data_IF_756067245995
#
_entry.id   IF_756067245995
#
_cell.length_a   1.000
_cell.length_b   1.000
_cell.length_c   1.000
_cell.angle_alpha   90.00
_cell.angle_beta   90.00
_cell.angle_gamma   90.00
#
_symmetry.space_group_name_H-M   'P 1'
#
loop_
_entity.id
_entity.type
_entity.pdbx_description
1 polymer ?
#
# COMPACT_ATOMS: atom_id res chain seq x y z
N UNK A 1 34.34 34.34 -35.79
CA UNK A 1 33.29 33.71 -37.14
C UNK A 1 32.53 32.05 -36.83
N UNK A 2 32.25 31.79 -35.64
CA UNK A 2 30.38 32.54 -35.50
C UNK A 2 30.07 31.25 -35.28
N UNK A 3 29.62 30.24 -34.38
CA UNK A 3 27.90 30.69 -33.62
C UNK A 3 27.20 29.43 -34.16
N UNK A 4 26.18 28.52 -33.73
CA UNK A 4 25.53 28.55 -32.47
C UNK A 4 25.07 27.44 -32.35
N UNK A 5 25.16 26.49 -31.90
CA UNK A 5 24.19 25.72 -30.49
C UNK A 5 22.48 25.70 -30.68
N UNK A 6 22.00 24.32 -29.73
CA UNK A 6 21.18 23.99 -28.87
C UNK A 6 20.73 22.59 -29.30
N UNK A 7 21.49 21.91 -27.84
CA UNK A 7 20.21 21.90 -26.95
C UNK A 7 18.71 21.07 -27.42
N UNK A 8 19.09 19.87 -26.84
CA UNK A 8 17.22 19.39 -26.41
C UNK A 8 17.64 18.70 -25.33
N UNK A 9 16.84 19.23 -23.81
CA UNK A 9 16.47 18.46 -23.00
C UNK A 9 15.15 17.66 -23.18
N UNK A 10 14.66 16.57 -22.72
CA UNK A 10 13.77 15.71 -22.90
C UNK A 10 13.57 14.84 -22.29
N UNK A 11 13.26 15.00 -20.66
CA UNK A 11 11.84 15.16 -20.38
C UNK A 11 11.86 13.31 -19.67
N UNK A 12 11.67 13.26 -18.22
CA UNK A 12 11.49 11.78 -17.60
C UNK A 12 9.80 12.01 -18.00
N UNK A 13 9.69 10.96 -18.23
CA UNK A 13 7.48 10.80 -18.51
C UNK A 13 7.60 9.82 -16.78
N UNK A 14 7.42 10.20 -15.77
CA UNK A 14 6.55 9.82 -14.62
C UNK A 14 5.35 9.50 -15.40
N UNK A 15 5.34 7.93 -15.42
CA UNK A 15 3.87 7.23 -15.94
C UNK A 15 3.64 6.97 -14.45
N UNK A 16 2.93 7.28 -13.30
CA UNK A 16 1.70 7.19 -12.41
C UNK A 16 0.54 6.69 -13.09
N UNK A 17 0.04 5.44 -12.69
CA UNK A 17 -1.16 4.83 -12.77
C UNK A 17 -1.48 4.08 -11.42
N UNK A 18 -2.11 4.64 -10.30
CA UNK A 18 -3.45 5.02 -10.63
C UNK A 18 -4.24 3.16 -10.33
N UNK A 19 -4.07 3.17 -8.85
CA UNK A 19 -4.81 2.55 -8.22
C UNK A 19 -6.79 2.82 -8.32
N UNK A 20 -7.30 1.91 -8.57
CA UNK A 20 -8.64 1.75 -8.72
C UNK A 20 -9.46 1.03 -7.56
N UNK A 21 -9.85 2.19 -6.87
CA UNK A 21 -10.85 1.82 -5.34
C UNK A 21 -11.81 1.66 -6.08
N UNK A 22 -12.69 0.49 -6.20
CA UNK A 22 -13.91 0.22 -5.94
C UNK A 22 -14.68 0.47 -4.80
N UNK A 23 -15.18 1.64 -4.66
CA UNK A 23 -15.62 1.69 -3.54
C UNK A 23 -17.60 1.77 -3.77
N UNK A 24 -18.09 0.42 -3.89
CA UNK A 24 -19.85 0.97 -3.76
C UNK A 24 -20.39 0.90 -3.27
N UNK A 25 -21.15 1.87 -2.48
CA UNK A 25 -22.19 2.52 -1.12
C UNK A 25 -23.00 2.36 -1.41
N UNK A 26 -24.22 1.41 -1.43
CA UNK A 26 -25.63 0.92 -1.70
C UNK A 26 -25.89 1.87 -0.66
N UNK A 27 -26.54 3.34 -0.88
CA UNK A 27 -27.53 4.04 0.25
C UNK A 27 -29.21 3.49 -0.29
N UNK A 28 -29.78 2.97 0.81
CA UNK A 28 -31.14 2.78 0.56
C UNK A 28 -31.79 3.82 1.46
N UNK A 29 -32.39 4.88 0.66
CA UNK A 29 -33.20 6.02 0.69
C UNK A 29 -34.30 5.63 0.03
N UNK A 30 -35.65 5.27 0.94
CA UNK A 30 -36.75 4.84 0.08
C UNK A 30 -37.96 5.59 0.53
N UNK A 31 -38.50 6.51 0.01
CA UNK A 31 -39.40 7.66 0.56
C UNK A 31 -40.74 7.43 1.14
N UNK A 32 -41.39 8.19 1.89
CA UNK A 32 -42.47 8.37 2.60
C UNK A 32 -43.85 8.62 1.56
N UNK A 33 -44.49 7.54 1.44
CA UNK A 33 -45.61 7.84 0.43
C UNK A 33 -46.95 7.80 1.16
N UNK A 34 -47.56 9.40 1.25
CA UNK A 34 -48.83 9.75 1.61
C UNK A 34 -50.45 9.03 0.98
N UNK A 35 -50.96 8.64 2.00
CA UNK A 35 -52.52 7.97 1.33
C UNK A 35 -52.85 8.03 2.79
N UNK A 36 -53.83 8.99 3.21
CA UNK A 36 -55.20 9.47 2.35
C UNK A 36 -56.31 8.66 2.52
N UNK A 37 -57.01 9.14 3.47
CA UNK A 37 -58.43 8.77 4.03
C UNK A 37 -58.96 7.38 4.23
N UNK A 38 -59.85 7.46 5.59
CA UNK A 38 -61.33 6.99 5.11
C UNK A 38 -61.56 6.69 7.00
N UNK A 39 -62.12 7.78 7.32
CA UNK A 39 -62.44 7.93 8.23
C UNK A 39 -64.45 7.24 8.38
N UNK A 40 -64.83 6.05 8.89
CA UNK A 40 -66.24 6.49 9.61
C UNK A 40 -66.55 6.35 11.02
N UNK A 41 -67.13 7.30 11.32
CA UNK A 41 -68.04 7.36 12.55
C UNK A 41 -69.18 6.66 12.55
N UNK A 42 -69.15 5.79 13.61
CA UNK A 42 -70.32 5.43 13.86
C UNK A 42 -70.76 6.24 14.92
N UNK A 43 -71.25 7.90 15.79
CA UNK A 43 -72.00 7.73 16.47
C UNK A 43 -73.60 7.65 16.37
N UNK A 44 -74.16 6.89 16.85
CA UNK A 44 -75.73 7.31 16.96
C UNK A 44 -75.96 7.70 18.01
N UNK A 45 -76.33 9.24 18.30
CA UNK A 45 -77.17 9.84 19.63
C UNK A 45 -78.30 9.61 19.10
N UNK A 46 -79.35 9.31 19.87
CA UNK A 46 -81.02 10.19 19.73
C UNK A 46 -81.26 10.76 20.99
N UNK A 47 -81.31 12.18 21.30
CA UNK A 47 -81.64 12.85 22.02
C UNK A 47 -83.14 12.61 21.89
N UNK A 48 -84.42 11.99 22.67
CA UNK A 48 -85.74 12.74 22.80
C UNK A 48 -85.76 13.51 24.11
N UNK A 49 -85.77 14.92 24.14
CA UNK A 49 -86.72 15.26 25.40
C UNK A 49 -87.93 15.88 24.89
N UNK A 50 -88.61 15.62 26.56
CA UNK A 50 -89.59 16.29 27.21
C UNK A 50 -91.17 16.88 26.34
N UNK A 51 -91.79 16.70 27.19
CA UNK A 51 -92.88 17.13 27.94
C UNK A 51 -94.39 17.04 27.21
N UNK A 52 -95.04 17.17 28.10
CA UNK A 52 -97.00 17.50 28.37
C UNK A 52 -97.55 15.98 28.80
N UNK A 53 -97.77 16.08 30.11
CA UNK A 53 -98.81 16.49 31.04
C UNK A 53 -100.42 16.50 30.26
N UNK A 54 -100.56 14.97 30.61
CA UNK A 54 -102.07 15.21 31.49
C UNK A 54 -102.00 13.96 32.23
N UNK A 55 -102.69 13.49 33.60
CA UNK A 55 -103.57 13.96 33.97
C UNK A 55 -104.06 13.24 34.94
N UNK A 56 -104.33 13.43 36.45
CA UNK A 56 -104.97 12.63 37.59
C UNK A 56 -104.83 10.88 37.26
N UNK A 57 -104.62 10.51 38.89
CA UNK A 57 -105.04 9.64 39.55
C UNK A 57 -104.60 7.61 39.23
N UNK A 58 -104.06 7.44 39.67
CA UNK A 58 -104.12 6.06 40.08
C UNK A 58 -102.69 5.59 40.97
N UNK A 59 -102.07 5.20 41.96
CA UNK A 59 -101.19 4.50 42.74
C UNK A 59 -101.17 3.38 42.34
N UNK A 60 -101.31 2.57 41.35
CA UNK A 60 -101.47 1.24 41.40
C UNK A 60 -100.43 0.62 39.97
N UNK A 61 -99.41 1.92 39.35
CA UNK A 61 -98.99 1.17 37.85
C UNK A 61 -97.54 0.96 38.10
N UNK A 62 -96.88 0.83 38.84
CA UNK A 62 -95.23 1.44 39.34
C UNK A 62 -94.32 -0.37 39.37
N UNK A 63 -95.53 -1.19 39.81
CA UNK A 63 -94.78 -2.62 39.88
C UNK A 63 -94.73 -3.36 38.40
N UNK A 64 -95.34 -3.41 37.74
CA UNK A 64 -95.48 -3.61 36.19
C UNK A 64 -94.05 -2.98 34.97
N UNK A 65 -93.50 -1.47 35.56
CA UNK A 65 -92.48 -1.03 34.32
C UNK A 65 -91.65 -1.49 34.60
N UNK A 66 -91.05 -1.88 36.29
CA UNK A 66 -89.86 -2.37 37.03
C UNK A 66 -89.62 -3.85 36.10
N UNK A 67 -90.43 -4.55 36.23
CA UNK A 67 -90.41 -5.91 36.17
C UNK A 67 -90.22 -6.20 34.35
N UNK A 68 -90.65 -5.19 33.60
CA UNK A 68 -90.46 -4.84 32.21
C UNK A 68 -89.04 -5.01 31.42
N UNK A 69 -88.09 -3.54 32.20
CA UNK A 69 -87.32 -3.37 32.25
C UNK A 69 -86.19 -4.76 33.05
N UNK A 70 -86.35 -4.79 33.56
CA UNK A 70 -85.46 -6.48 34.13
C UNK A 70 -85.87 -7.64 33.15
N UNK A 71 -86.59 -7.23 32.47
CA UNK A 71 -87.40 -8.26 31.71
C UNK A 71 -86.20 -8.58 30.03
N UNK A 72 -86.48 -6.64 29.64
CA UNK A 72 -85.64 -6.20 28.56
C UNK A 72 -83.68 -6.87 28.96
N UNK A 73 -83.55 -6.19 30.30
CA UNK A 73 -81.97 -6.49 30.51
C UNK A 73 -82.07 -7.95 30.48
N UNK A 74 -82.61 -8.84 30.58
CA UNK A 74 -82.50 -10.28 30.50
C UNK A 74 -82.44 -10.54 29.42
N UNK A 75 -83.69 -10.22 28.61
CA UNK A 75 -83.17 -10.73 27.38
C UNK A 75 -82.11 -10.31 26.18
N UNK A 76 -81.78 -8.98 26.76
CA UNK A 76 -80.02 -8.16 26.14
C UNK A 76 -78.98 -9.21 27.03
N UNK A 77 -79.06 -9.79 27.90
CA UNK A 77 -78.13 -10.45 28.72
C UNK A 77 -78.00 -11.76 28.13
N UNK A 78 -78.88 -12.35 27.61
CA UNK A 78 -79.37 -13.53 26.80
C UNK A 78 -78.80 -13.59 25.36
N UNK A 79 -79.19 -12.54 24.42
CA UNK A 79 -78.86 -12.01 23.34
C UNK A 79 -76.97 -11.71 23.83
N UNK A 80 -76.68 -11.64 24.52
CA UNK A 80 -74.91 -11.51 24.95
C UNK A 80 -74.38 -12.65 24.88
N UNK A 81 -74.94 -13.51 25.52
CA UNK A 81 -74.54 -14.71 26.34
C UNK A 81 -74.52 -15.53 25.02
N UNK A 82 -75.55 -15.51 23.78
CA UNK A 82 -75.73 -16.06 22.66
C UNK A 82 -74.79 -16.01 21.55
N UNK A 83 -74.54 -14.22 21.56
CA UNK A 83 -73.38 -13.87 21.18
C UNK A 83 -72.21 -14.18 21.98
N UNK A 84 -71.79 -14.46 22.97
CA UNK A 84 -70.59 -14.69 23.21
C UNK A 84 -70.47 -16.43 23.31
N UNK A 85 -71.66 -17.18 23.19
CA UNK A 85 -71.34 -18.27 22.66
C UNK A 85 -70.74 -18.59 21.11
N UNK A 86 -71.74 -17.80 20.60
CA UNK A 86 -71.13 -17.71 18.64
C UNK A 86 -69.79 -17.42 18.32
N UNK A 87 -69.42 -16.15 19.07
CA UNK A 87 -67.86 -16.09 19.39
C UNK A 87 -67.09 -17.06 19.03
N UNK A 88 -66.86 -17.66 20.83
CA UNK A 88 -66.58 -18.94 21.36
C UNK A 88 -65.99 -20.44 20.30
N UNK A 89 -67.29 -20.50 19.64
CA UNK A 89 -67.53 -21.30 18.27
C UNK A 89 -66.68 -21.33 17.31
N UNK A 90 -67.07 -19.58 16.43
CA UNK A 90 -65.93 -19.14 15.64
C UNK A 90 -64.56 -19.43 16.08
N UNK A 91 -64.18 -18.83 17.38
CA UNK A 91 -62.82 -18.76 17.81
C UNK A 91 -62.36 -20.36 17.82
N UNK A 92 -63.11 -20.91 18.41
CA UNK A 92 -62.33 -22.43 17.89
C UNK A 92 -62.71 -23.16 17.06
N UNK A 93 -63.62 -22.72 15.83
CA UNK A 93 -63.38 -23.23 14.21
C UNK A 93 -61.74 -22.61 13.53
N UNK A 94 -61.57 -21.09 13.95
CA UNK A 94 -60.65 -20.52 13.36
C UNK A 94 -59.06 -21.06 13.86
N UNK A 95 -59.18 -21.85 15.43
CA UNK A 95 -58.06 -22.02 15.97
C UNK A 95 -57.54 -23.60 15.05
N UNK A 96 -58.83 -24.15 14.97
CA UNK A 96 -58.81 -25.19 14.03
C UNK A 96 -58.31 -25.34 12.59
N UNK A 97 -58.42 -24.49 11.71
CA UNK A 97 -57.88 -23.76 10.51
C UNK A 97 -56.92 -23.38 10.84
N UNK A 98 -55.88 -22.50 11.15
CA UNK A 98 -54.99 -22.57 11.86
C UNK A 98 -53.58 -23.48 11.92
N UNK A 99 -54.28 -24.42 13.27
CA UNK A 99 -53.51 -25.42 13.51
C UNK A 99 -53.15 -26.30 12.24
N UNK A 100 -54.56 -26.47 11.23
CA UNK A 100 -54.45 -27.48 10.11
C UNK A 100 -53.23 -26.73 9.25
N UNK A 101 -53.73 -25.37 8.54
CA UNK A 101 -52.87 -24.97 7.83
C UNK A 101 -51.40 -25.16 8.37
N UNK A 102 -51.04 -24.69 9.70
CA UNK A 102 -49.66 -25.41 10.08
C UNK A 102 -49.02 -26.60 10.45
N UNK A 103 -50.39 -27.55 10.80
CA UNK A 103 -49.70 -28.75 10.23
C UNK A 103 -49.80 -29.30 8.55
N UNK A 104 -49.99 -28.66 7.77
CA UNK A 104 -49.90 -28.57 6.34
C UNK A 104 -48.77 -28.32 5.22
N UNK A 105 -48.61 -26.83 6.24
CA UNK A 105 -47.21 -25.71 5.53
C UNK A 105 -46.67 -25.08 6.65
N UNK A 106 -46.20 -26.30 7.78
CA UNK A 106 -45.35 -25.83 8.71
C UNK A 106 -44.05 -26.17 7.95
N UNK A 107 -42.77 -25.45 8.59
CA UNK A 107 -41.31 -26.10 8.61
C UNK A 107 -41.22 -27.50 8.67
N UNK A 108 -42.03 -28.40 9.07
CA UNK A 108 -41.92 -30.07 9.30
C UNK A 108 -42.84 -30.66 8.07
N UNK A 109 -43.68 -30.14 7.47
CA UNK A 109 -44.83 -30.77 6.37
C UNK A 109 -44.24 -31.41 5.63
N UNK A 110 -44.38 -32.40 5.07
CA UNK A 110 -44.08 -33.39 4.29
C UNK A 110 -44.07 -32.77 2.73
N UNK A 111 -43.09 -32.42 2.24
CA UNK A 111 -43.00 -31.71 0.50
C UNK A 111 -42.63 -29.80 0.92
N UNK A 112 -42.61 -29.34 1.85
CA UNK A 112 -41.84 -28.45 2.09
C UNK A 112 -40.14 -28.36 2.81
N UNK A 113 -39.64 -29.69 3.03
CA UNK A 113 -37.99 -29.16 3.02
C UNK A 113 -37.78 -29.04 1.39
N UNK A 114 -37.56 -28.40 0.99
CA UNK A 114 -36.91 -27.97 -0.04
C UNK A 114 -35.58 -28.01 0.16
N UNK A 115 -34.96 -29.65 -0.46
CA UNK A 115 -33.98 -29.76 -0.59
C UNK A 115 -32.37 -28.78 -1.37
N UNK A 116 -32.25 -28.01 -0.22
CA UNK A 116 -31.14 -26.87 -1.36
C UNK A 116 -29.41 -27.60 -1.71
N UNK A 117 -29.21 -28.93 -0.82
CA UNK A 117 -27.85 -29.53 -0.27
C UNK A 117 -27.33 -29.76 -2.18
N UNK A 118 -28.30 -29.65 -3.22
CA UNK A 118 -27.79 -29.76 -4.56
C UNK A 118 -27.32 -28.21 -4.93
N UNK A 119 -27.36 -27.46 -4.78
CA UNK A 119 -27.04 -26.22 -4.70
C UNK A 119 -26.19 -25.72 -4.05
N UNK A 120 -25.48 -25.95 -2.94
CA UNK A 120 -24.22 -26.15 -1.78
C UNK A 120 -23.35 -27.23 -2.62
N UNK A 121 -23.66 -27.95 -3.21
CA UNK A 121 -22.18 -28.73 -3.70
C UNK A 121 -21.91 -28.14 -5.31
N UNK A 122 -22.98 -27.52 -5.75
CA UNK A 122 -22.52 -26.75 -7.02
C UNK A 122 -21.76 -24.81 -6.48
N UNK A 123 -22.10 -24.94 -5.56
CA UNK A 123 -21.48 -23.77 -5.36
C UNK A 123 -19.66 -23.79 -4.76
N UNK A 124 -19.88 -24.48 -3.47
CA UNK A 124 -18.84 -25.43 -3.10
C UNK A 124 -17.50 -26.22 -4.53
N UNK A 125 -18.25 -26.43 -5.59
CA UNK A 125 -17.25 -26.86 -6.83
C UNK A 125 -16.66 -25.57 -7.84
N UNK A 126 -17.91 -24.70 -7.53
CA UNK A 126 -17.22 -23.02 -8.14
C UNK A 126 -16.25 -22.88 -7.21
N UNK A 127 -16.54 -22.53 -6.20
CA UNK A 127 -15.26 -21.68 -5.37
C UNK A 127 -14.16 -22.61 -5.29
N UNK A 128 -14.24 -24.12 -5.43
CA UNK A 128 -12.76 -24.80 -5.46
C UNK A 128 -12.28 -24.83 -6.66
N UNK A 129 -13.04 -24.29 -8.49
CA UNK A 129 -12.62 -23.63 -9.13
C UNK A 129 -11.99 -22.57 -9.18
N UNK A 130 -12.41 -21.43 -8.32
CA UNK A 130 -11.76 -20.03 -8.33
C UNK A 130 -10.58 -19.97 -7.48
N UNK A 131 -10.58 -20.85 -6.53
CA UNK A 131 -9.33 -21.31 -5.93
C UNK A 131 -8.44 -21.82 -6.92
N UNK A 132 -8.24 -22.88 -7.44
CA UNK A 132 -7.80 -23.28 -8.63
C UNK A 132 -7.37 -22.56 -9.90
N UNK A 133 -7.95 -21.50 -9.77
CA UNK A 133 -7.69 -20.59 -10.97
C UNK A 133 -6.79 -19.66 -10.26
N UNK A 134 -6.81 -19.25 -8.91
CA UNK A 134 -6.69 -17.87 -8.55
C UNK A 134 -4.78 -18.28 -8.29
N UNK A 135 -4.83 -19.74 -7.86
CA UNK A 135 -3.07 -20.62 -7.88
C UNK A 135 -2.51 -20.64 -8.70
N UNK A 136 -3.50 -20.91 -9.88
CA UNK A 136 -3.07 -21.28 -11.54
C UNK A 136 -2.10 -20.08 -11.94
N UNK A 137 -2.79 -18.98 -11.98
CA UNK A 137 -2.60 -17.30 -11.69
C UNK A 137 -1.30 -16.90 -10.94
N UNK A 138 -1.50 -16.83 -9.51
CA UNK A 138 -0.36 -16.92 -8.41
C UNK A 138 0.98 -17.42 -9.19
N UNK A 139 0.71 -18.67 -9.54
CA UNK A 139 1.77 -19.48 -10.48
C UNK A 139 2.11 -19.44 -11.72
N UNK A 140 1.59 -18.79 -12.37
CA UNK A 140 1.73 -17.99 -13.82
C UNK A 140 2.59 -16.66 -13.59
N UNK A 141 2.03 -16.06 -12.99
CA UNK A 141 3.18 -14.83 -12.02
C UNK A 141 4.24 -14.89 -11.70
N UNK A 142 4.14 -16.22 -10.71
CA UNK A 142 5.83 -16.57 -10.27
C UNK A 142 6.46 -16.85 -11.31
N UNK A 143 6.64 -17.35 -12.33
CA UNK A 143 6.80 -17.46 -13.81
C UNK A 143 7.52 -16.86 -14.31
N UNK A 144 6.13 -15.85 -14.57
CA UNK A 144 6.73 -14.55 -15.65
C UNK A 144 7.99 -13.80 -14.43
N UNK A 145 7.60 -13.75 -13.43
CA UNK A 145 8.87 -12.97 -12.60
C UNK A 145 10.10 -13.76 -12.65
N UNK A 146 9.95 -15.19 -12.43
CA UNK A 146 11.43 -15.98 -12.47
C UNK A 146 12.55 -15.08 -13.73
N UNK A 147 11.04 -15.87 -14.70
CA UNK A 147 11.83 -15.47 -16.04
C UNK A 147 11.95 -14.41 -16.64
N UNK A 148 11.52 -12.98 -15.83
CA UNK A 148 12.05 -11.52 -15.98
C UNK A 148 13.60 -11.56 -15.22
N UNK A 149 13.45 -11.92 -14.00
CA UNK A 149 14.82 -11.90 -13.18
C UNK A 149 15.62 -12.20 -13.83
N UNK A 150 15.78 -14.00 -14.64
CA UNK A 150 17.04 -14.51 -15.28
C UNK A 150 16.82 -13.65 -16.34
N UNK A 151 16.18 -12.85 -17.41
CA UNK A 151 16.23 -12.31 -18.54
C UNK A 151 17.13 -10.79 -18.03
N UNK A 152 17.38 -10.52 -16.84
CA UNK A 152 17.76 -9.27 -16.76
C UNK A 152 19.05 -9.69 -16.17
N UNK A 153 19.47 -10.69 -15.43
CA UNK A 153 20.54 -11.85 -15.58
C UNK A 153 21.72 -11.67 -16.48
N UNK A 154 20.75 -12.31 -17.27
CA UNK A 154 21.69 -12.35 -18.95
C UNK A 154 21.53 -11.31 -19.26
N UNK A 155 21.04 -9.89 -19.53
CA UNK A 155 21.29 -8.54 -19.82
C UNK A 155 22.23 -7.93 -19.02
N UNK A 156 22.59 -7.86 -17.95
CA UNK A 156 23.78 -7.23 -16.88
C UNK A 156 24.89 -8.41 -17.65
N UNK A 157 24.47 -9.64 -17.30
CA UNK A 157 26.18 -10.49 -17.80
C UNK A 157 26.62 -10.12 -19.47
N UNK A 158 25.44 -9.94 -20.16
CA UNK A 158 25.72 -9.05 -21.90
C UNK A 158 26.48 -7.52 -21.66
N UNK A 159 25.76 -7.00 -20.70
CA UNK A 159 26.13 -5.65 -20.50
C UNK A 159 27.90 -5.20 -20.59
N UNK A 160 28.14 -6.50 -19.34
CA UNK A 160 29.43 -6.66 -18.51
C UNK A 160 30.59 -7.29 -19.56
N UNK A 161 30.34 -8.34 -20.32
CA UNK A 161 30.83 -8.68 -21.69
C UNK A 161 31.05 -8.08 -22.50
N UNK A 162 30.32 -7.14 -23.44
CA UNK A 162 30.54 -6.22 -23.83
C UNK A 162 31.37 -5.02 -23.99
N UNK A 163 31.24 -4.50 -22.03
CA UNK A 163 31.91 -3.46 -21.86
C UNK A 163 33.51 -3.96 -21.58
N UNK A 164 34.08 -5.44 -21.33
CA UNK A 164 35.09 -5.89 -21.67
C UNK A 164 35.26 -6.34 -22.98
N UNK A 165 34.73 -6.43 -23.68
CA UNK A 165 35.07 -6.71 -24.96
C UNK A 165 35.78 -5.18 -26.00
N UNK A 166 35.02 -4.01 -25.55
CA UNK A 166 35.43 -2.82 -25.93
C UNK A 166 36.40 -2.61 -25.31
N UNK A 167 36.75 -2.69 -23.98
CA UNK A 167 37.97 -2.71 -23.10
C UNK A 167 39.38 -3.32 -24.57
N UNK A 168 39.10 -4.75 -24.77
CA UNK A 168 39.77 -5.10 -25.03
C UNK A 168 40.22 -5.16 -26.93
N UNK A 169 39.32 -4.35 -27.28
CA UNK A 169 39.30 -4.08 -28.26
C UNK A 169 40.00 -2.70 -28.17
N UNK A 170 39.92 -1.68 -27.35
CA UNK A 170 40.84 -0.92 -27.32
C UNK A 170 42.06 -1.10 -27.37
N UNK A 171 42.56 -1.85 -26.56
CA UNK A 171 44.02 -2.35 -25.92
C UNK A 171 44.76 -3.25 -27.62
N UNK A 172 43.80 -3.81 -27.79
CA UNK A 172 44.27 -4.62 -29.14
C UNK A 172 44.58 -3.47 -30.25
N UNK A 173 43.81 -1.99 -30.49
CA UNK A 173 43.98 -0.83 -31.52
C UNK A 173 44.88 -0.30 -30.84
N UNK A 174 45.18 -0.03 -29.81
CA UNK A 174 46.76 0.28 -28.90
C UNK A 174 47.95 -0.26 -29.38
N UNK A 175 47.94 -1.33 -29.00
CA UNK A 175 48.91 -2.77 -29.50
C UNK A 175 49.10 -2.31 -30.85
N UNK A 176 48.72 -2.24 -31.97
CA UNK A 176 48.63 -2.34 -32.99
C UNK A 176 49.17 -0.81 -33.38
N UNK A 177 48.69 -0.18 -32.93
CA UNK A 177 49.71 1.28 -33.06
C UNK A 177 50.80 1.75 -32.49
N UNK A 178 51.44 0.77 -31.63
CA UNK A 178 52.91 0.48 -30.98
C UNK A 178 53.50 -0.42 -31.65
N UNK A 179 52.80 -1.26 -32.90
CA UNK A 179 53.55 -2.08 -33.68
C UNK A 179 53.74 -1.23 -34.96
N UNK A 180 52.98 -0.45 -34.92
CA UNK A 180 53.31 0.48 -36.61
C UNK A 180 54.07 1.72 -36.06
N UNK A 181 54.12 2.05 -35.20
CA UNK A 181 55.63 3.05 -34.51
C UNK A 181 56.61 2.20 -34.77
N UNK A 182 56.60 1.12 -33.87
CA UNK A 182 58.10 0.29 -33.73
C UNK A 182 58.84 0.05 -35.12
N UNK A 183 57.75 -0.70 -35.93
CA UNK A 183 58.19 -0.92 -37.57
C UNK A 183 58.48 0.76 -37.98
N UNK A 184 57.52 1.80 -37.63
CA UNK A 184 58.29 3.41 -38.67
C UNK A 184 60.14 3.64 -37.78
N UNK A 185 60.38 2.85 -36.72
CA UNK A 185 61.44 3.09 -36.03
C UNK A 185 62.81 1.93 -36.62
N UNK A 186 62.27 0.56 -36.80
CA UNK A 186 63.09 -0.25 -37.44
C UNK A 186 63.40 0.53 -38.77
N UNK A 187 62.57 0.94 -39.78
CA UNK A 187 62.97 1.35 -41.04
C UNK A 187 63.55 2.61 -40.88
N UNK A 188 63.66 3.51 -39.92
CA UNK A 188 64.30 4.58 -39.76
C UNK A 188 65.78 4.50 -39.51
N UNK A 189 65.62 3.20 -38.00
CA UNK A 189 67.28 2.95 -38.04
C UNK A 189 68.09 1.70 -39.06
N UNK A 190 67.34 1.16 -39.83
CA UNK A 190 67.50 0.56 -41.59
C UNK A 190 68.45 1.46 -42.26
N UNK A 191 67.23 2.74 -42.24
CA UNK A 191 67.79 3.73 -42.97
C UNK A 191 69.53 4.38 -43.14
N UNK A 192 69.37 4.38 -41.31
CA UNK A 192 70.66 5.12 -41.05
C UNK A 192 72.06 3.93 -41.08
N UNK A 193 71.66 2.41 -41.10
CA UNK A 193 72.84 1.37 -41.05
C UNK A 193 73.04 1.97 -42.26
N UNK A 194 72.01 1.67 -43.38
CA UNK A 194 72.17 1.49 -44.63
C UNK A 194 73.04 2.73 -45.57
N UNK A 195 73.33 4.14 -44.71
CA UNK A 195 73.59 5.12 -45.03
C UNK A 195 75.22 5.01 -44.32
N UNK A 196 75.41 4.55 -43.11
CA UNK A 196 76.78 4.60 -42.50
C UNK A 196 77.67 3.19 -43.36
N UNK A 197 76.76 2.24 -43.94
CA UNK A 197 77.67 1.40 -44.75
C UNK A 197 78.07 2.14 -46.04
N UNK A 198 77.10 2.77 -46.72
CA UNK A 198 77.57 3.47 -47.46
C UNK A 198 78.53 4.57 -47.69
N UNK A 199 78.83 4.91 -46.77
CA UNK A 199 79.70 6.03 -46.24
C UNK A 199 81.31 5.13 -45.83
N UNK A 200 81.36 4.02 -45.16
CA UNK A 200 82.33 3.41 -44.64
C UNK A 200 82.77 2.88 -46.21
N UNK A 201 82.23 2.57 -47.38
CA UNK A 201 81.92 1.98 -48.33
C UNK A 201 83.19 3.02 -49.17
N UNK A 202 82.61 4.38 -49.16
CA UNK A 202 83.00 5.65 -49.37
C UNK A 202 84.90 5.62 -49.47
N UNK A 203 84.69 5.81 -48.01
CA UNK A 203 85.97 5.93 -47.35
C UNK A 203 86.88 5.17 -47.64
N UNK A 204 86.23 3.84 -47.58
CA UNK A 204 87.35 2.50 -48.01
C UNK A 204 87.79 2.77 -49.56
N UNK A 205 87.18 3.07 -50.33
CA UNK A 205 87.45 3.41 -51.43
C UNK A 205 88.57 4.40 -51.59
N UNK A 206 87.94 5.61 -51.41
CA UNK A 206 89.12 6.62 -51.32
C UNK A 206 90.28 6.43 -50.38
N UNK A 207 90.60 5.87 -49.60
CA UNK A 207 91.70 5.07 -49.28
C UNK A 207 92.40 4.03 -50.20
N UNK A 208 91.62 3.15 -50.68
CA UNK A 208 92.45 2.93 -51.52
C UNK A 208 93.13 3.30 -52.79
N UNK A 209 92.14 4.70 -53.29
CA UNK A 209 92.85 5.64 -54.77
C UNK A 209 93.88 6.22 -53.97
N UNK A 210 93.63 6.90 -52.24
CA UNK A 210 94.53 7.65 -51.57
C UNK A 210 96.44 6.74 -51.65
N UNK A 211 96.22 5.27 -51.62
CA UNK A 211 97.01 4.49 -51.67
C UNK A 211 97.88 4.30 -52.31
N UNK A 212 96.94 4.32 -53.64
CA UNK A 212 97.42 4.16 -54.91
C UNK A 212 97.96 5.15 -55.66
N UNK A 213 97.73 6.75 -55.31
CA UNK A 213 97.79 7.92 -55.52
C UNK A 213 99.62 8.31 -54.62
N UNK A 214 99.68 7.74 -53.47
CA UNK A 214 100.69 7.97 -52.58
C UNK A 214 101.19 7.02 -51.83
N UNK A 215 102.12 6.40 -53.05
CA UNK A 215 103.08 5.00 -52.69
C UNK A 215 104.72 5.94 -52.46
N UNK A 216 104.71 5.77 -51.18
CA UNK A 216 106.08 6.42 -50.31
C UNK A 216 106.29 7.39 -50.43
N UNK A 217 105.77 8.33 -50.04
CA UNK A 217 106.17 10.04 -49.95
C UNK A 217 106.71 10.15 -48.43
N UNK A 218 108.44 10.08 -48.32
CA UNK A 218 108.95 11.11 -47.36
C UNK A 218 108.20 12.39 -47.12
N UNK A 219 108.10 13.04 -46.35
CA UNK A 219 107.85 14.12 -46.37
C UNK A 219 108.65 14.79 -45.13
N UNK A 220 109.58 15.70 -45.80
CA UNK A 220 110.28 16.42 -45.38
C UNK A 220 109.91 17.91 -44.61
N UNK A 221 109.66 17.78 -43.29
CA UNK A 221 109.19 18.61 -42.68
C UNK A 221 109.80 20.18 -42.95
N UNK A 222 109.50 20.75 -44.27
CA UNK A 222 109.92 22.57 -43.77
C UNK A 222 109.16 22.85 -42.35
N UNK A 223 110.20 23.34 -41.72
CA UNK A 223 110.08 24.42 -40.55
C UNK A 223 108.70 25.79 -41.46
N UNK A 224 107.27 25.54 -41.09
CA UNK A 224 106.49 27.05 -41.41
C UNK A 224 107.16 28.28 -40.39
N UNK A 225 107.20 29.37 -40.80
CA UNK A 225 107.11 30.15 -39.92
C UNK A 225 106.81 30.39 -37.99
N UNK A 226 107.52 31.16 -37.41
CA UNK A 226 106.77 31.17 -36.02
C UNK A 226 105.89 31.03 -35.66
N UNK A 227 105.03 30.09 -35.21
CA UNK A 227 103.58 30.24 -34.64
C UNK A 227 103.26 31.60 -34.08
N UNK A 228 102.62 32.18 -34.67
CA UNK A 228 102.40 33.45 -33.81
C UNK A 228 101.18 33.01 -32.42
N UNK A 229 102.36 33.25 -31.42
CA UNK A 229 101.86 32.44 -29.94
C UNK A 229 100.52 32.93 -29.85
N UNK A 230 100.49 34.23 -29.85
CA UNK A 230 99.35 35.12 -29.91
C UNK A 230 98.35 35.13 -30.47
N UNK A 231 97.81 34.67 -31.81
CA UNK A 231 96.80 33.74 -32.43
C UNK A 231 96.47 32.19 -31.54
N UNK A 232 97.62 31.81 -31.60
CA UNK A 232 97.20 30.36 -30.91
C UNK A 232 96.80 30.49 -29.38
N UNK A 233 97.05 31.35 -28.51
CA UNK A 233 96.67 31.67 -27.39
C UNK A 233 95.81 32.48 -27.34
N UNK A 234 94.96 33.19 -28.35
CA UNK A 234 93.46 33.76 -28.79
C UNK A 234 92.77 32.69 -28.67
N UNK A 235 92.98 31.90 -30.32
CA UNK A 235 92.44 30.42 -30.44
C UNK A 235 92.34 29.51 -29.18
N UNK A 236 93.33 29.16 -28.48
CA UNK A 236 92.57 28.29 -27.11
C UNK A 236 91.81 29.18 -26.06
N UNK A 237 92.04 30.56 -26.15
CA UNK A 237 90.95 31.35 -25.44
C UNK A 237 89.31 31.35 -25.82
N UNK A 238 89.36 31.39 -26.96
CA UNK A 238 87.83 31.62 -28.02
C UNK A 238 87.20 30.07 -27.63
N UNK A 239 88.03 28.84 -27.72
CA UNK A 239 87.97 27.29 -27.10
C UNK A 239 87.18 27.00 -26.23
N UNK A 240 88.19 28.30 -24.75
CA UNK A 240 87.71 27.88 -23.94
C UNK A 240 86.39 28.38 -23.56
N UNK A 241 85.97 30.28 -24.19
CA UNK A 241 85.00 30.71 -23.76
C UNK A 241 83.96 30.08 -24.94
N UNK A 242 83.98 29.44 -26.01
CA UNK A 242 82.86 28.44 -26.62
C UNK A 242 82.88 27.37 -25.61
N UNK A 243 83.43 26.42 -25.23
CA UNK A 243 83.11 25.49 -24.21
C UNK A 243 82.57 26.07 -22.76
N UNK A 244 83.26 27.36 -22.18
CA UNK A 244 82.04 27.62 -21.32
C UNK A 244 80.93 28.29 -21.21
N UNK A 245 80.45 28.55 -22.44
CA UNK A 245 79.03 29.20 -22.80
C UNK A 245 78.47 27.84 -23.59
N UNK A 246 78.80 26.79 -24.29
CA UNK A 246 78.04 25.63 -24.17
C UNK A 246 77.66 24.89 -22.90
N UNK A 247 79.00 24.70 -22.22
CA UNK A 247 78.33 24.08 -20.35
C UNK A 247 77.40 25.52 -19.65
N UNK A 248 77.16 26.24 -19.87
CA UNK A 248 76.27 27.15 -19.63
C UNK A 248 75.02 26.89 -20.02
N UNK A 249 74.77 27.15 -21.43
CA UNK A 249 73.84 26.41 -22.20
C UNK A 249 73.23 25.30 -21.91
N UNK A 250 73.95 23.87 -21.63
CA UNK A 250 73.45 22.87 -21.03
C UNK A 250 73.20 22.98 -19.87
N UNK A 251 73.75 23.34 -19.04
CA UNK A 251 73.00 23.82 -17.46
C UNK A 251 71.82 24.40 -17.60
N UNK A 252 71.70 25.50 -18.10
CA UNK A 252 70.61 26.10 -18.74
C UNK A 252 69.01 24.97 -18.85
N UNK A 253 69.49 24.26 -19.75
CA UNK A 253 68.58 23.42 -20.40
C UNK A 253 68.17 22.28 -19.55
N UNK A 254 69.28 21.63 -19.14
CA UNK A 254 69.09 20.79 -17.87
C UNK A 254 67.95 21.44 -17.25
N UNK A 255 68.80 22.31 -16.27
CA UNK A 255 67.87 23.17 -15.24
C UNK A 255 66.01 23.61 -16.15
N UNK A 256 65.74 23.84 -17.11
CA UNK A 256 64.74 23.60 -17.57
C UNK A 256 63.66 22.43 -17.51
N UNK A 257 64.49 21.72 -18.49
CA UNK A 257 63.77 19.85 -18.35
C UNK A 257 63.43 19.41 -17.22
N UNK A 258 64.67 19.91 -16.26
CA UNK A 258 64.25 19.30 -14.64
C UNK A 258 62.61 20.12 -14.20
N UNK A 259 63.17 21.23 -14.32
CA UNK A 259 61.49 22.26 -14.02
C UNK A 259 60.27 21.69 -14.66
N UNK A 260 60.18 22.00 -15.79
CA UNK A 260 59.51 20.99 -16.84
C UNK A 260 58.96 20.10 -16.47
N UNK A 261 59.28 18.86 -15.97
CA UNK A 261 59.39 18.00 -15.24
C UNK A 261 58.60 17.67 -13.74
N UNK A 262 59.19 18.41 -13.11
CA UNK A 262 58.64 18.64 -11.82
C UNK A 262 57.35 19.22 -12.15
N UNK A 263 57.24 20.53 -12.64
CA UNK A 263 55.74 21.35 -13.40
C UNK A 263 55.06 19.99 -13.19
N UNK A 264 55.31 19.61 -14.33
CA UNK A 264 54.30 18.43 -14.94
C UNK A 264 53.79 17.43 -14.12
N UNK A 265 54.58 16.61 -13.33
CA UNK A 265 54.48 16.25 -11.79
C UNK A 265 53.14 16.33 -10.95
N UNK A 266 53.83 17.75 -10.89
CA UNK A 266 53.01 18.09 -9.34
C UNK A 266 51.31 18.54 -9.93
N UNK A 267 50.85 19.20 -12.16
CA UNK A 267 50.53 19.14 -12.35
C UNK A 267 49.32 18.06 -12.12
N UNK A 268 49.86 16.60 -12.46
CA UNK A 268 49.13 15.40 -12.45
C UNK A 268 48.82 14.74 -11.06
N UNK A 269 50.38 15.18 -10.13
CA UNK A 269 49.82 15.41 -8.77
C UNK A 269 48.06 15.90 -8.26
N UNK A 270 47.89 17.01 -8.39
CA UNK A 270 46.90 18.22 -8.02
C UNK A 270 45.85 17.47 -8.68
N UNK A 271 45.81 16.55 -10.30
CA UNK A 271 44.43 16.26 -10.95
C UNK A 271 44.27 15.27 -9.80
N UNK A 272 44.64 14.12 -9.73
CA UNK A 272 44.81 13.13 -8.76
C UNK A 272 44.07 13.20 -7.51
N UNK A 273 43.89 14.10 -6.70
CA UNK A 273 44.26 15.28 -5.45
C UNK A 273 42.50 15.54 -5.62
N UNK A 274 42.43 16.47 -6.62
CA UNK A 274 41.27 16.68 -7.17
C UNK A 274 39.94 15.79 -7.56
N UNK A 275 40.39 14.93 -8.20
CA UNK A 275 39.50 13.87 -8.80
C UNK A 275 39.26 12.58 -7.31
N UNK A 276 40.39 12.67 -6.60
CA UNK A 276 40.02 11.87 -5.40
C UNK A 276 39.07 12.14 -4.38
N UNK A 277 38.66 14.35 -4.24
CA UNK A 277 38.21 14.66 -3.74
C UNK A 277 36.77 14.85 -4.25
N UNK A 278 36.58 14.46 -5.47
CA UNK A 278 35.55 14.56 -6.11
C UNK A 278 34.53 13.15 -5.99
N UNK A 279 35.56 12.39 -5.97
CA UNK A 279 35.38 10.67 -5.85
C UNK A 279 34.59 10.61 -4.09
N UNK A 280 35.31 11.18 -3.38
CA UNK A 280 34.44 11.06 -1.83
C UNK A 280 33.54 11.88 -1.80
N UNK A 281 33.23 13.15 -2.59
CA UNK A 281 32.03 13.63 -2.27
C UNK A 281 30.87 12.84 -2.90
N UNK A 282 31.11 12.57 -4.33
CA UNK A 282 30.36 11.67 -4.65
C UNK A 282 29.87 10.47 -3.83
N UNK A 283 30.92 9.73 -3.36
CA UNK A 283 30.90 8.80 -2.53
C UNK A 283 29.73 9.06 -1.00
N UNK A 284 30.21 10.35 -0.26
CA UNK A 284 29.43 11.14 0.30
C UNK A 284 27.65 11.36 0.16
N UNK A 285 27.78 12.40 -1.09
CA UNK A 285 26.14 12.19 -1.60
C UNK A 285 25.33 11.00 -2.05
N UNK A 286 26.46 9.63 -2.16
CA UNK A 286 25.19 8.39 -2.99
C UNK A 286 24.67 8.37 -1.30
N UNK A 287 25.83 8.03 0.01
CA UNK A 287 25.23 7.49 0.93
C UNK A 287 24.28 8.63 1.67
N UNK A 288 24.39 9.83 1.61
CA UNK A 288 23.35 10.59 2.22
C UNK A 288 22.27 10.29 1.74
N UNK A 289 21.79 10.28 0.05
CA UNK A 289 20.95 9.76 -0.54
C UNK A 289 20.51 8.30 -0.60
N UNK A 290 20.97 7.46 -0.38
CA UNK A 290 20.59 5.97 -0.02
C UNK A 290 20.07 6.30 1.53
N UNK A 291 20.82 6.48 2.73
CA UNK A 291 20.56 7.17 3.27
C UNK A 291 19.24 7.54 4.41
N UNK A 292 19.01 8.74 3.00
CA UNK A 292 17.41 9.74 3.11
C UNK A 292 16.36 9.05 2.79
N UNK A 293 16.69 8.17 1.66
CA UNK A 293 15.75 7.56 1.18
C UNK A 293 15.03 6.22 1.98
N UNK A 294 15.90 5.51 2.30
CA UNK A 294 15.65 4.33 3.59
C UNK A 294 14.43 5.07 4.73
N UNK A 295 15.53 6.40 5.67
CA UNK A 295 14.89 6.62 6.52
C UNK A 295 13.17 7.39 6.18
N UNK A 296 13.05 8.01 4.85
CA UNK A 296 11.97 8.38 4.46
C UNK A 296 10.92 7.29 4.15
N UNK A 297 11.45 6.25 3.35
CA UNK A 297 10.77 5.03 3.53
C UNK A 297 10.12 4.37 4.80
N UNK A 298 11.35 4.41 5.70
CA UNK A 298 10.98 4.15 7.66
C UNK A 298 9.43 5.05 8.08
N UNK A 299 9.64 5.78 7.79
CA UNK A 299 8.88 7.08 8.56
C UNK A 299 7.38 7.07 7.74
N UNK A 300 7.68 7.31 6.22
CA UNK A 300 6.33 6.77 5.66
C UNK A 300 5.61 5.24 6.07
N UNK A 301 6.02 4.21 6.03
CA UNK A 301 5.83 3.03 6.51
C UNK A 301 4.77 3.18 7.92
N UNK A 302 6.03 3.68 9.39
CA UNK A 302 5.54 4.17 10.42
C UNK A 302 4.56 5.47 10.49
N UNK A 303 4.07 6.21 9.69
CA UNK A 303 3.09 6.77 9.67
C UNK A 303 1.76 6.16 9.12
N UNK A 304 1.66 5.47 7.81
CA UNK A 304 1.06 4.35 7.43
C UNK A 304 0.30 3.87 8.23
N UNK A 305 1.23 2.97 9.70
CA UNK A 305 0.89 1.97 10.29
C UNK A 305 0.09 3.10 11.53
N UNK A 306 0.66 4.16 11.89
CA UNK A 306 0.13 5.03 12.89
C UNK A 306 -1.31 5.35 12.95
N UNK A 307 -1.53 5.60 11.26
CA UNK A 307 -2.72 5.82 10.93
C UNK A 307 -3.53 4.61 10.93
N UNK A 308 -2.89 3.45 10.62
CA UNK A 308 -3.93 2.17 9.97
C UNK A 308 -4.73 2.11 12.18
N UNK A 309 -3.64 2.22 13.00
CA UNK A 309 -3.89 1.79 14.01
C UNK A 309 -4.77 2.38 15.23
N UNK A 310 -4.34 3.69 14.51
CA UNK A 310 -5.73 4.69 14.76
C UNK A 310 -6.95 4.70 14.57
N UNK A 311 -7.36 4.20 13.37
CA UNK A 311 -8.66 3.71 12.33
C UNK A 311 -9.26 2.72 13.64
N UNK A 312 -8.47 1.65 13.91
CA UNK A 312 -8.62 0.31 14.67
C UNK A 312 -9.24 0.71 15.64
N UNK A 313 -8.61 1.73 16.49
CA UNK A 313 -8.66 2.49 18.01
C UNK A 313 -9.95 2.84 17.60
N UNK A 314 -10.28 3.50 16.80
CA UNK A 314 -11.49 4.44 16.74
C UNK A 314 -13.03 3.09 16.21
N UNK A 315 -12.92 2.47 15.52
CA UNK A 315 -13.60 1.30 15.67
C UNK A 315 -14.04 0.58 16.89
N UNK A 316 -12.45 -0.18 17.52
CA UNK A 316 -12.71 -0.83 19.17
C UNK A 316 -13.72 0.17 20.04
N UNK A 317 -13.39 1.99 20.07
CA UNK A 317 -13.91 2.66 21.03
C UNK A 317 -15.25 2.89 20.56
N UNK A 318 -16.08 2.62 19.04
CA UNK A 318 -17.60 3.01 19.21
C UNK A 318 -17.87 1.63 18.86
N UNK A 319 -17.43 0.61 18.99
CA UNK A 319 -17.75 -1.09 19.27
C UNK A 319 -17.90 -1.06 20.88
N UNK A 320 -16.98 -0.65 22.02
CA UNK A 320 -17.44 -0.09 23.12
C UNK A 320 -18.30 0.96 23.43
N UNK A 321 -18.38 1.81 23.09
CA UNK A 321 -19.41 2.66 23.28
C UNK A 321 -21.13 1.81 23.24
N UNK A 322 -21.14 1.38 21.94
CA UNK A 322 -22.58 0.61 21.49
C UNK A 322 -22.75 -0.45 22.26
N UNK A 323 -21.56 -1.09 22.84
CA UNK A 323 -21.86 -2.56 23.94
C UNK A 323 -22.29 -1.34 25.96
N UNK A 324 -21.85 -0.30 25.77
CA UNK A 324 -22.17 0.55 26.56
C UNK A 324 -23.40 0.63 26.74
N UNK A 325 -24.02 1.26 25.78
CA UNK A 325 -25.41 1.76 25.30
C UNK A 325 -26.25 0.59 25.39
N UNK A 326 -25.98 -0.92 24.74
CA UNK A 326 -27.07 -2.12 24.66
C UNK A 326 -26.83 -2.52 26.15
N UNK A 327 -25.95 -2.26 27.01
CA UNK A 327 -26.36 -2.87 28.37
C UNK A 327 -27.06 -1.56 29.24
N UNK A 328 -26.61 -0.28 28.95
CA UNK A 328 -27.75 0.50 29.89
C UNK A 328 -29.07 0.22 29.48
N UNK A 329 -29.19 0.43 27.98
CA UNK A 329 -30.50 0.10 27.56
C UNK A 329 -31.08 -1.52 28.16
N UNK A 330 -30.68 -2.25 28.39
CA UNK A 330 -31.07 -3.75 28.69
C UNK A 330 -31.33 -3.49 30.28
N UNK A 331 -30.51 -2.72 31.26
CA UNK A 331 -30.67 -2.57 32.70
C UNK A 331 -32.07 -1.74 32.44
N UNK A 332 -32.15 -0.52 32.44
CA UNK A 332 -32.96 0.05 31.81
C UNK A 332 -34.44 -0.92 31.75
N UNK A 333 -34.44 -1.61 30.33
CA UNK A 333 -35.80 -2.56 30.41
C UNK A 333 -36.01 -3.27 31.46
N UNK A 334 -34.92 -3.83 32.01
CA UNK A 334 -35.32 -4.88 33.57
C UNK A 334 -35.15 -4.26 34.48
N UNK A 335 -35.45 -3.09 34.35
CA UNK A 335 -35.84 -2.06 35.58
C UNK A 335 -37.53 -1.83 35.24
N UNK A 336 -37.36 -1.74 34.42
CA UNK A 336 -39.11 -1.47 33.92
C UNK A 336 -39.59 -2.64 34.02
N UNK A 337 -39.39 -3.79 33.71
CA UNK A 337 -39.74 -4.91 33.88
C UNK A 337 -40.18 -5.23 35.31
N UNK A 338 -38.75 -5.34 36.09
CA UNK A 338 -39.56 -5.30 37.53
C UNK A 338 -40.50 -4.27 38.32
N UNK A 339 -40.51 -3.14 37.81
CA UNK A 339 -41.69 -2.24 38.45
C UNK A 339 -42.85 -3.08 37.65
N UNK A 340 -42.80 -3.70 36.26
CA UNK A 340 -44.17 -3.92 36.12
C UNK A 340 -44.69 -5.50 36.56
N UNK A 341 -43.41 -6.11 36.79
CA UNK A 341 -43.88 -7.33 37.59
C UNK A 341 -44.38 -7.38 39.21
N UNK A 342 -44.19 -6.01 40.07
CA UNK A 342 -43.98 -5.72 41.21
C UNK A 342 -45.60 -4.82 40.86
N UNK A 343 -46.40 -4.64 39.97
CA UNK A 343 -47.82 -3.92 39.53
C UNK A 343 -48.60 -5.14 39.69
N UNK A 344 -47.87 -6.28 38.78
CA UNK A 344 -48.47 -7.27 38.40
C UNK A 344 -48.75 -8.15 39.63
N UNK A 345 -47.97 -8.31 40.27
CA UNK A 345 -48.25 -8.92 42.02
C UNK A 345 -49.17 -8.13 42.34
N UNK A 346 -49.29 -7.07 43.05
CA UNK A 346 -50.35 -6.24 43.73
C UNK A 346 -51.56 -6.44 42.77
N UNK A 347 -51.65 -6.35 41.62
CA UNK A 347 -52.94 -6.58 41.36
C UNK A 347 -53.28 -7.90 41.64
N UNK A 348 -52.64 -9.20 41.03
CA UNK A 348 -52.89 -10.57 41.60
C UNK A 348 -53.49 -10.77 42.96
N UNK A 349 -52.74 -9.57 44.16
CA UNK A 349 -53.55 -9.68 45.68
C UNK A 349 -54.73 -9.04 45.48
N UNK A 350 -55.10 -7.54 44.54
CA UNK A 350 -55.94 -7.00 44.93
C UNK A 350 -57.17 -8.44 44.56
N UNK A 351 -57.55 -8.90 43.12
CA UNK A 351 -58.04 -9.66 42.46
C UNK A 351 -58.52 -10.96 43.65
N UNK A 352 -56.92 -11.27 43.85
CA UNK A 352 -57.28 -12.84 45.19
C UNK A 352 -58.49 -12.01 46.50
N UNK A 353 -58.27 -10.61 46.91
CA UNK A 353 -59.21 -10.23 47.42
C UNK A 353 -60.30 -9.94 47.30
N UNK A 354 -60.73 -9.61 46.34
CA UNK A 354 -61.82 -9.18 45.39
C UNK A 354 -62.87 -10.92 45.02
N UNK A 355 -62.13 -11.47 45.01
CA UNK A 355 -62.71 -13.18 44.86
C UNK A 355 -62.77 -13.63 46.19
N UNK A 356 -62.32 -13.45 47.31
CA UNK A 356 -62.57 -13.70 48.48
C UNK A 356 -63.77 -12.79 49.25
N UNK A 357 -63.75 -11.84 49.19
CA UNK A 357 -65.35 -10.89 49.13
C UNK A 357 -66.30 -11.53 48.20
N UNK A 358 -66.41 -11.51 46.72
CA UNK A 358 -67.36 -11.98 45.70
C UNK A 358 -67.58 -13.20 46.14
N UNK A 359 -66.82 -14.09 46.58
CA UNK A 359 -67.49 -15.43 47.22
C UNK A 359 -68.37 -15.40 49.08
N UNK A 360 -68.04 -14.30 49.37
CA UNK A 360 -69.25 -13.83 50.32
C UNK A 360 -67.62 -14.57 51.38
N UNK A 361 -68.65 -13.69 52.78
CA UNK A 361 -68.07 -14.20 53.76
C UNK A 361 -69.27 -15.52 53.82
N UNK A 362 -68.76 -16.22 53.16
CA UNK A 362 -69.45 -17.94 53.84
C UNK A 362 -68.19 -18.43 54.85
N UNK A 363 -68.67 -17.89 55.89
CA UNK A 363 -67.80 -18.29 57.33
C UNK A 363 -68.38 -19.40 56.98
N UNK A 364 -67.62 -20.45 57.02
CA UNK A 364 -66.99 -22.08 57.72
C UNK A 364 -65.82 -22.56 58.35
N UNK A 365 -65.08 -22.28 58.81
CA UNK A 365 -64.52 -23.16 59.74
C UNK A 365 -63.80 -24.80 59.46
N UNK A 366 -62.90 -24.64 58.06
CA UNK A 366 -61.45 -25.78 58.36
C UNK A 366 -60.35 -24.94 57.74
N UNK A 367 -59.81 -25.06 58.95
CA UNK A 367 -58.08 -25.26 58.74
C UNK A 367 -57.33 -24.94 57.82
N UNK A 368 -56.42 -24.13 58.10
CA UNK A 368 -54.79 -24.63 58.14
C UNK A 368 -53.73 -23.30 57.72
N UNK A 369 -53.87 -22.67 59.01
CA UNK A 369 -52.52 -20.94 58.88
C UNK A 369 -51.21 -22.43 58.65
N UNK A 370 -50.60 -22.10 57.21
CA UNK A 370 -49.19 -22.58 56.96
C UNK A 370 -48.36 -20.91 56.67
N UNK A 371 -48.35 -20.51 57.41
CA UNK A 371 -47.35 -19.25 57.20
C UNK A 371 -45.89 -20.33 57.11
N UNK A 372 -45.21 -19.95 55.79
CA UNK A 372 -43.48 -19.97 55.82
C UNK A 372 -43.17 -18.51 55.11
N UNK A 373 -42.47 -17.74 55.25
CA UNK A 373 -41.57 -17.42 54.86
C UNK A 373 -40.05 -17.67 54.79
N UNK A 374 -39.28 -18.00 53.50
CA UNK A 374 -37.90 -17.20 53.58
C UNK A 374 -37.64 -17.59 51.79
N UNK A 375 -36.67 -16.78 51.51
CA UNK A 375 -36.30 -16.27 50.00
C UNK A 375 -35.41 -16.57 49.59
N UNK A 376 -35.55 -16.55 47.92
CA UNK A 376 -34.50 -16.74 47.08
C UNK A 376 -32.87 -16.04 47.43
N UNK A 377 -32.06 -16.84 47.57
CA UNK A 377 -31.04 -16.63 47.40
C UNK A 377 -30.04 -16.90 45.78
N UNK A 378 -30.60 -16.43 45.29
CA UNK A 378 -29.84 -16.85 43.39
C UNK A 378 -28.99 -15.71 43.60
N UNK A 379 -27.69 -16.07 43.96
CA UNK A 379 -26.35 -15.80 43.56
C UNK A 379 -26.06 -15.71 42.41
N UNK A 380 -25.80 -14.54 41.33
CA UNK A 380 -25.12 -14.79 40.33
C UNK A 380 -24.41 -14.02 40.07
N UNK A 381 -22.57 -14.37 40.37
CA UNK A 381 -21.75 -13.40 40.44
C UNK A 381 -21.24 -14.15 39.15
#
# INVERSE_FOLDING_TARGET
>A
LGALNCSSYGAAICSGYGGSGFGGGVGFGSASVGGGSYGANYRSSSSVSMSGAYGAGDSVFLAGAEKETMQNLNSRLANYLEKVRSLEEANAELERKIRHWYEKNGPGAPGVTRDYSKYHHMIDELRNQIVNVTIENANVVLQIDNARLAADDFRMKFENELFLRQSVEGDINGLRRVLDDLTMNRSDLEAQLESLTEELAYLKKNHEEVKDLFGDVTVEMNAAPGIDLTKLLNDMRAQYEDLAEQNRREAEEQFIKMVRLYFFQVLQLNELIELKRSFQSLEIELQSLLKASLEGTLAETEANYSTQLSQLQLQVSSLEEQLQQIRAETECQNSEYQQLLGIKTRLEMEIETYRRLLDGESCNMTQGCKIKPSPLCLSVV
#
